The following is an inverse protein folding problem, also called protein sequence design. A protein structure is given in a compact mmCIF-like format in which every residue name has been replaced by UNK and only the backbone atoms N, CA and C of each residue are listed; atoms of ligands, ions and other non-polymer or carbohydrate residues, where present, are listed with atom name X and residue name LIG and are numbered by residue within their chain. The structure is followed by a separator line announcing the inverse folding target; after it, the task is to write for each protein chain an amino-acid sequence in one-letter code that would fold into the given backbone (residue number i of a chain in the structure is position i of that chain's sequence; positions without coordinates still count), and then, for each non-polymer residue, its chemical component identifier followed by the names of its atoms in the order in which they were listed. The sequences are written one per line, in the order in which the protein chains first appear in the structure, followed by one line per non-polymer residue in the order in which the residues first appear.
data_IF_072672644410
#
_entry.id   IF_072672644410
#
_cell.length_a   1.000
_cell.length_b   1.000
_cell.length_c   1.000
_cell.angle_alpha   90.00
_cell.angle_beta   90.00
_cell.angle_gamma   90.00
#
_symmetry.space_group_name_H-M   'P 1'
#
loop_
_entity.id
_entity.type
_entity.pdbx_description
1 polymer ?
#
# COMPACT_ATOMS: atom_id res chain seq x y z
N UNK A 1 1.32 -3.34 -6.32
CA UNK A 1 1.45 -4.65 -6.30
C UNK A 1 1.90 -4.70 -4.55
N UNK A 2 1.19 -5.12 -3.47
CA UNK A 2 2.10 -5.48 -2.16
C UNK A 2 2.60 -7.19 -2.24
N UNK A 3 4.16 -7.17 -2.33
CA UNK A 3 5.10 -8.48 -2.25
C UNK A 3 5.51 -8.23 -1.04
N UNK A 4 6.19 -10.01 -0.85
CA UNK A 4 7.07 -9.58 0.42
C UNK A 4 8.58 -10.98 -0.29
N UNK A 5 9.66 -10.04 0.19
CA UNK A 5 10.88 -10.61 -0.55
C UNK A 5 11.54 -11.46 1.09
N UNK A 6 12.26 -12.47 0.78
CA UNK A 6 13.32 -12.58 1.62
C UNK A 6 14.87 -12.25 1.16
N UNK A 7 15.61 -12.08 1.77
CA UNK A 7 16.59 -11.28 2.40
C UNK A 7 17.51 -12.75 3.07
N UNK A 8 18.76 -13.38 2.48
CA UNK A 8 19.16 -13.87 3.29
C UNK A 8 20.58 -13.78 3.24
N UNK A 9 21.13 -13.57 4.80
CA UNK A 9 22.16 -13.09 4.96
C UNK A 9 23.06 -14.22 6.01
N UNK A 10 24.20 -14.52 5.87
CA UNK A 10 24.91 -15.78 6.38
C UNK A 10 24.33 -16.14 7.61
N UNK A 11 23.76 -15.17 8.42
CA UNK A 11 23.33 -15.01 9.97
C UNK A 11 21.96 -14.40 10.33
N UNK A 12 21.48 -14.59 8.91
CA UNK A 12 20.23 -13.45 9.27
C UNK A 12 19.08 -13.83 7.97
N UNK A 13 17.77 -14.56 8.24
CA UNK A 13 17.00 -14.56 7.49
C UNK A 13 15.40 -13.25 7.75
N UNK A 14 15.79 -11.77 6.87
CA UNK A 14 14.76 -10.97 7.01
C UNK A 14 13.86 -10.93 5.88
N UNK A 15 12.61 -11.48 6.20
CA UNK A 15 11.50 -10.86 5.39
C UNK A 15 11.01 -9.62 5.70
N UNK A 16 10.92 -8.70 4.30
CA UNK A 16 10.62 -7.48 3.65
C UNK A 16 9.47 -7.60 3.01
N UNK A 17 8.74 -6.57 3.83
CA UNK A 17 7.16 -6.54 2.91
C UNK A 17 7.97 -5.45 1.83
N UNK A 18 6.70 -5.43 0.84
CA UNK A 18 7.28 -4.05 0.27
C UNK A 18 5.97 -3.99 -0.96
N UNK A 19 6.01 -2.18 -1.25
CA UNK A 19 4.83 -2.10 -1.85
C UNK A 19 5.70 -1.44 -3.10
N UNK A 20 5.12 -1.95 -4.16
CA UNK A 20 5.51 -1.73 -5.62
C UNK A 20 4.30 -1.01 -6.22
N UNK A 21 4.82 0.58 -6.56
CA UNK A 21 3.85 1.11 -7.78
C UNK A 21 4.69 1.18 -8.62
N UNK A 22 3.91 1.43 -10.04
CA UNK A 22 4.49 1.35 -11.16
C UNK A 22 3.61 2.29 -12.30
N UNK A 23 4.40 2.39 -12.99
CA UNK A 23 3.62 3.42 -14.29
C UNK A 23 4.04 2.31 -15.49
N UNK A 24 2.89 1.23 -15.86
CA UNK A 24 3.36 0.64 -17.12
C UNK A 24 3.31 0.76 -18.57
N UNK A 25 4.11 -0.02 -19.00
CA UNK A 25 4.11 0.89 -20.72
C UNK A 25 2.56 -0.42 -21.34
N UNK A 26 1.71 0.26 -21.79
CA UNK A 26 0.83 -0.37 -22.50
C UNK A 26 0.92 -1.09 -23.59
N UNK A 27 2.45 -1.27 -23.65
CA UNK A 27 2.90 -1.97 -25.58
C UNK A 27 3.88 -2.91 -25.27
N UNK A 28 4.28 -2.90 -23.82
CA UNK A 28 5.40 -3.69 -23.47
C UNK A 28 5.27 -4.53 -22.33
N UNK A 29 4.61 -5.81 -21.71
CA UNK A 29 4.80 -6.16 -21.19
C UNK A 29 5.88 -6.68 -20.26
N UNK A 30 5.46 -5.89 -18.71
CA UNK A 30 7.41 -6.02 -18.12
C UNK A 30 8.00 -4.78 -17.67
N UNK A 31 8.03 -3.81 -18.75
CA UNK A 31 8.75 -2.60 -18.56
C UNK A 31 7.48 -1.41 -17.82
N UNK A 32 8.37 -0.72 -17.14
CA UNK A 32 7.79 0.46 -16.31
C UNK A 32 8.66 1.80 -16.60
N UNK A 33 7.96 2.82 -17.10
CA UNK A 33 8.34 3.93 -17.25
C UNK A 33 8.77 4.50 -16.30
N UNK A 34 8.26 4.71 -15.06
CA UNK A 34 8.97 4.76 -13.60
C UNK A 34 8.32 3.96 -12.56
N UNK A 35 8.90 3.54 -11.41
CA UNK A 35 8.70 2.64 -10.38
C UNK A 35 9.10 3.23 -9.28
N UNK A 36 8.56 2.53 -8.53
CA UNK A 36 8.97 3.22 -6.69
C UNK A 36 8.27 2.03 -5.84
N UNK A 37 9.14 1.70 -5.30
CA UNK A 37 9.36 0.92 -4.10
C UNK A 37 9.26 1.07 -2.89
N UNK A 38 8.12 1.29 -2.10
CA UNK A 38 7.98 1.58 -0.71
C UNK A 38 8.39 0.73 0.15
N UNK A 39 9.49 0.17 0.75
CA UNK A 39 10.11 -0.47 2.45
C UNK A 39 8.70 -0.91 3.12
N UNK A 40 8.36 -2.18 3.43
CA UNK A 40 7.26 -2.15 4.07
C UNK A 40 8.33 -3.55 5.50
N UNK A 41 7.75 -3.68 6.91
CA UNK A 41 8.58 -4.63 7.48
C UNK A 41 7.78 -5.57 7.09
N UNK A 42 6.49 -6.00 6.80
CA UNK A 42 5.72 -7.32 6.18
C UNK A 42 4.69 -6.68 5.17
N UNK A 43 3.86 -7.99 4.87
CA UNK A 43 2.74 -7.91 3.91
C UNK A 43 1.57 -6.90 4.24
N UNK A 44 1.14 -7.22 5.61
CA UNK A 44 0.40 -6.61 6.41
C UNK A 44 0.89 -4.67 6.17
N UNK A 45 1.79 -4.46 6.82
CA UNK A 45 2.67 -2.82 6.83
C UNK A 45 2.25 -2.59 5.48
N UNK A 46 2.72 -3.29 4.02
CA UNK A 46 2.47 -3.08 3.02
C UNK A 46 1.20 -2.83 2.65
N UNK A 47 0.29 -3.43 2.83
CA UNK A 47 -1.46 -3.13 3.03
C UNK A 47 -1.31 -2.02 3.35
N UNK A 48 -1.19 -1.90 4.80
CA UNK A 48 -1.40 -0.53 5.39
C UNK A 48 -1.40 0.71 4.61
N UNK A 49 -0.07 0.53 4.05
CA UNK A 49 0.56 1.81 3.28
C UNK A 49 -0.29 2.14 1.92
N UNK A 50 -0.74 1.02 1.78
CA UNK A 50 -1.47 1.13 0.32
C UNK A 50 -3.00 1.72 0.58
N UNK A 51 -3.68 0.88 1.63
CA UNK A 51 -4.47 2.01 2.59
C UNK A 51 -4.96 3.21 2.81
N UNK A 52 -4.00 3.60 2.86
CA UNK A 52 -3.58 4.83 3.47
C UNK A 52 -3.11 5.84 2.04
N UNK A 53 -2.52 5.12 1.27
CA UNK A 53 -2.46 5.93 -0.22
C UNK A 53 -3.98 6.18 -0.84
N UNK A 54 -4.76 4.66 -0.96
CA UNK A 54 -5.90 5.06 -1.47
C UNK A 54 -6.91 5.33 -0.46
N UNK A 55 -7.36 5.53 0.69
CA UNK A 55 -7.68 6.74 1.41
C UNK A 55 -7.65 7.95 1.58
N UNK A 56 -6.57 8.79 1.24
CA UNK A 56 -5.70 9.92 0.69
C UNK A 56 -5.92 10.20 -0.74
N UNK A 57 -6.36 9.22 -1.69
CA UNK A 57 -6.54 9.82 -3.01
C UNK A 57 -8.29 9.87 -3.10
N UNK A 58 -8.93 9.28 -2.25
CA UNK A 58 -10.83 8.87 -2.59
C UNK A 58 -11.23 10.04 -1.66
N UNK A 59 -10.66 10.04 -0.19
CA UNK A 59 -11.22 10.75 1.09
C UNK A 59 -10.89 12.23 0.86
N UNK A 60 -8.96 12.09 0.47
CA UNK A 60 -8.76 13.74 0.34
C UNK A 60 -7.67 13.07 1.88
N UNK A 61 -6.71 14.38 1.83
CA UNK A 61 -6.10 14.21 3.54
C UNK A 61 -6.80 14.35 4.78
N UNK A 62 -7.75 14.88 5.18
CA UNK A 62 -8.83 14.37 6.12
C UNK A 62 -8.90 12.82 6.42
N UNK A 63 -8.58 12.16 5.52
CA UNK A 63 -8.79 10.82 6.19
C UNK A 63 -7.56 10.25 6.79
N UNK A 64 -6.57 10.40 6.29
CA UNK A 64 -5.12 10.55 7.14
C UNK A 64 -4.63 10.82 8.45
N UNK A 65 -4.65 10.65 9.61
CA UNK A 65 -4.34 10.81 10.73
C UNK A 65 -3.13 11.89 10.72
N UNK A 66 -2.84 13.00 11.84
CA UNK A 66 -1.51 13.62 11.92
C UNK A 66 -0.57 12.53 12.05
N UNK A 67 0.43 13.31 11.59
CA UNK A 67 1.84 12.37 11.86
C UNK A 67 2.31 12.54 13.22
N UNK A 68 2.60 11.31 13.60
CA UNK A 68 3.07 11.00 15.41
C UNK A 68 4.30 10.97 14.98
N UNK A 69 4.91 11.74 15.76
CA UNK A 69 6.39 10.91 16.56
C UNK A 69 6.50 9.79 16.58
N UNK A 70 7.74 8.95 15.98
CA UNK A 70 7.92 7.74 16.59
C UNK A 70 7.87 7.84 18.31
N UNK A 71 7.54 7.12 19.02
CA UNK A 71 7.93 7.60 20.31
C UNK A 71 8.21 6.41 21.39
N UNK A 72 8.79 5.99 22.41
CA UNK A 72 8.60 4.52 22.56
C UNK A 72 7.79 4.22 23.52
N UNK A 73 6.62 4.69 24.10
CA UNK A 73 5.53 4.50 23.95
C UNK A 73 4.93 3.73 23.35
N UNK A 74 4.64 4.22 21.69
CA UNK A 74 3.71 3.73 20.39
C UNK A 74 4.65 2.47 20.40
N UNK A 75 5.86 2.24 20.37
CA UNK A 75 6.67 1.50 20.43
C UNK A 75 6.40 -0.25 21.26
N UNK A 76 6.13 0.61 22.33
CA UNK A 76 5.89 -0.56 23.39
C UNK A 76 4.20 -1.37 23.30
N UNK A 77 3.56 -0.16 22.96
CA UNK A 77 2.01 -0.29 22.32
C UNK A 77 2.05 -1.09 21.18
N UNK A 78 2.66 -1.23 20.29
CA UNK A 78 2.66 -1.80 19.46
C UNK A 78 3.36 -3.35 19.37
N UNK A 79 4.06 -3.42 20.34
CA UNK A 79 4.82 -4.87 20.77
C UNK A 79 3.65 -5.34 21.49
N UNK A 80 2.86 -4.89 22.62
CA UNK A 80 2.01 -5.42 23.39
C UNK A 80 0.74 -5.91 22.65
N UNK A 81 0.71 -5.19 21.02
CA UNK A 81 -0.66 -5.85 20.50
C UNK A 81 -0.09 -7.07 19.62
N UNK A 82 0.84 -7.15 19.09
CA UNK A 82 1.63 -8.31 18.50
C UNK A 82 1.66 -8.95 19.39
N UNK A 83 1.85 -9.37 20.43
CA UNK A 83 1.97 -10.41 21.47
C UNK A 83 0.68 -10.53 22.15
N UNK A 84 -0.16 -10.06 21.92
CA UNK A 84 -1.44 -9.60 22.52
C UNK A 84 -1.42 -9.72 24.32
N UNK A 85 -0.53 -8.93 24.79
CA UNK A 85 0.09 -8.87 25.70
C UNK A 85 -0.82 -7.16 26.22
N UNK A 86 -1.34 -7.39 27.45
CA UNK A 86 -2.23 -5.92 27.85
C UNK A 86 -0.84 -5.17 28.33
N UNK A 87 -0.72 -4.04 28.35
CA UNK A 87 0.10 -2.88 28.20
C UNK A 87 0.93 -2.63 29.39
N UNK A 88 0.12 -2.79 30.57
CA UNK A 88 0.73 -3.09 32.24
C UNK A 88 1.18 -4.19 32.20
N UNK A 89 1.69 -5.14 31.76
CA UNK A 89 2.52 -6.88 31.75
C UNK A 89 3.50 -6.41 30.79
N UNK A 90 3.67 -4.70 30.28
CA UNK A 90 4.86 -5.17 29.10
C UNK A 90 6.00 -5.84 30.17
N UNK A 91 7.36 -6.39 29.93
CA UNK A 91 8.57 -6.80 30.48
C UNK A 91 9.18 -5.94 30.72
N UNK A 92 10.21 -5.77 31.94
CA UNK A 92 10.76 -4.66 32.30
C UNK A 92 11.97 -4.94 32.07
N UNK A 93 12.52 -6.17 31.61
CA UNK A 93 13.62 -6.50 31.16
C UNK A 93 13.73 -6.34 29.40
N UNK A 94 12.81 -5.89 29.28
CA UNK A 94 12.97 -5.79 27.65
C UNK A 94 13.05 -4.47 27.56
N UNK A 95 12.44 -3.35 28.33
CA UNK A 95 12.15 -2.45 28.40
C UNK A 95 13.71 -1.87 28.41
N UNK A 96 14.17 -2.27 29.42
CA UNK A 96 15.61 -1.93 30.18
C UNK A 96 16.34 -2.37 28.86
N UNK A 97 16.76 -3.32 28.53
CA UNK A 97 17.39 -3.71 27.10
C UNK A 97 17.15 -2.95 25.70
N UNK A 98 15.89 -2.47 25.90
CA UNK A 98 15.74 -1.35 24.51
C UNK A 98 15.88 0.27 25.17
N UNK A 99 16.28 0.47 26.04
CA UNK A 99 16.86 1.61 26.83
C UNK A 99 18.40 1.30 26.25
N UNK A 100 19.12 -0.06 26.81
CA UNK A 100 20.45 -0.08 26.48
C UNK A 100 20.83 -0.57 25.27
N UNK A 101 20.36 -1.19 24.09
CA UNK A 101 20.32 -1.44 22.97
C UNK A 101 20.50 -0.15 21.93
N UNK A 102 20.66 1.08 22.66
CA UNK A 102 20.51 1.96 21.82
C UNK A 102 19.21 2.50 20.99
N UNK A 103 18.07 1.76 21.13
CA UNK A 103 16.39 2.33 20.75
C UNK A 103 16.52 3.77 20.29
N UNK A 104 16.73 4.23 22.08
CA UNK A 104 16.44 5.75 21.97
C UNK A 104 17.57 6.63 21.30
N UNK A 105 18.16 6.18 20.89
CA UNK A 105 19.21 6.69 19.75
C UNK A 105 18.59 6.83 18.16
N UNK A 106 18.26 5.78 18.05
CA UNK A 106 17.40 5.31 17.02
C UNK A 106 15.88 6.16 17.01
N UNK A 107 15.42 6.41 17.66
CA UNK A 107 13.98 7.15 17.88
C UNK A 107 14.62 8.44 17.31
N UNK A 108 15.22 9.08 18.34
CA UNK A 108 15.44 10.39 18.06
C UNK A 108 16.13 10.78 17.08
N UNK A 109 17.35 10.13 16.28
CA UNK A 109 17.65 10.06 14.41
C UNK A 109 16.55 9.79 14.13
N UNK A 110 15.01 8.81 13.89
CA UNK A 110 14.29 8.72 13.06
C UNK A 110 13.48 10.35 13.18
N UNK A 111 13.33 10.56 14.24
CA UNK A 111 12.49 12.12 14.53
C UNK A 111 12.95 13.05 13.45
N UNK A 112 14.37 13.23 14.12
CA UNK A 112 15.11 14.24 13.51
C UNK A 112 15.40 13.71 11.88
N UNK A 113 15.75 12.95 11.20
CA UNK A 113 15.02 12.84 9.77
C UNK A 113 13.86 13.10 9.22
N UNK A 114 12.56 12.39 10.04
CA UNK A 114 11.39 13.01 9.59
C UNK A 114 11.26 14.77 9.96
N UNK A 115 11.44 15.27 10.87
CA UNK A 115 11.51 16.87 10.86
C UNK A 115 12.28 17.25 9.64
N UNK A 116 13.63 17.01 9.37
CA UNK A 116 14.23 17.47 8.66
C UNK A 116 13.91 17.09 6.71
N UNK A 117 12.78 16.21 7.12
CA UNK A 117 12.25 15.96 5.54
C UNK A 117 11.05 16.75 5.57
N UNK A 118 10.10 17.28 6.35
CA UNK A 118 9.48 18.19 6.67
C UNK A 118 9.94 19.53 5.89
N UNK A 119 11.05 19.93 6.90
CA UNK A 119 11.54 21.14 6.70
C UNK A 119 12.23 21.22 5.15
N UNK A 120 12.22 20.17 4.61
CA UNK A 120 13.19 19.91 2.74
C UNK A 120 11.86 20.42 2.13
N UNK A 121 10.90 19.66 2.16
CA UNK A 121 9.76 19.41 1.18
C UNK A 121 8.75 20.82 1.53
N UNK A 122 8.72 21.99 2.47
CA UNK A 122 8.21 23.15 2.48
C UNK A 122 9.43 23.99 1.55
N UNK A 123 10.68 23.42 1.25
CA UNK A 123 11.40 24.48 0.46
C UNK A 123 10.84 24.22 -0.66
N UNK A 124 10.12 23.75 -1.40
CA UNK A 124 9.94 23.70 -2.71
C UNK A 124 8.20 23.59 -2.41
N UNK A 125 8.03 24.79 -2.86
CA UNK A 125 6.66 25.36 -2.90
C UNK A 125 6.11 24.65 -3.84
N UNK A 126 6.71 24.12 -5.53
CA UNK A 126 6.13 23.76 -6.57
C UNK A 126 5.72 22.17 -6.06
N UNK A 127 6.39 21.62 -5.13
CA UNK A 127 5.63 20.37 -4.22
C UNK A 127 4.53 20.72 -3.67
N UNK A 128 4.39 21.48 -2.54
CA UNK A 128 2.94 22.16 -2.37
C UNK A 128 1.90 22.52 -3.48
N UNK A 129 2.16 22.99 -4.49
CA UNK A 129 1.51 23.01 -6.01
C UNK A 129 1.24 21.84 -6.07
N UNK A 130 1.80 20.67 -6.32
CA UNK A 130 1.52 19.39 -6.97
C UNK A 130 0.60 18.59 -5.81
N UNK A 131 1.01 19.33 -4.73
CA UNK A 131 0.20 17.87 -3.79
C UNK A 131 -1.62 18.85 -3.40
N UNK A 132 -2.00 19.88 -4.08
CA UNK A 132 -3.15 20.23 -4.10
C UNK A 132 -4.02 19.13 -4.99
N UNK A 133 -4.97 18.71 -4.64
CA UNK A 133 -6.31 17.47 -5.04
C UNK A 133 -6.64 18.42 -6.36
N UNK A 134 -6.19 17.75 -7.43
CA UNK A 134 -6.57 17.88 -9.14
C UNK A 134 -7.93 18.01 -8.87
N UNK A 135 -8.58 19.11 -9.67
CA UNK A 135 -9.92 19.33 -10.29
C UNK A 135 -11.01 17.74 -10.30
N UNK A 136 -12.25 17.27 -9.85
CA UNK A 136 -12.74 16.13 -10.01
C UNK A 136 -13.42 15.98 -11.51
N UNK A 137 -13.34 17.04 -11.88
CA UNK A 137 -12.93 16.78 -13.70
C UNK A 137 -12.13 16.05 -14.64
N UNK A 138 -10.88 15.87 -14.11
CA UNK A 138 -9.53 15.71 -14.31
C UNK A 138 -9.68 13.89 -13.68
N UNK A 139 -10.56 13.71 -13.21
CA UNK A 139 -10.40 12.42 -12.19
C UNK A 139 -10.34 11.58 -13.18
N UNK A 140 -9.74 10.69 -13.46
CA UNK A 140 -9.40 8.77 -14.65
C UNK A 140 -10.50 8.61 -14.09
N UNK A 141 -11.50 8.67 -14.70
CA UNK A 141 -13.15 7.30 -14.87
C UNK A 141 -11.65 5.71 -13.95
N UNK A 142 -12.29 5.19 -13.61
CA UNK A 142 -12.05 3.73 -13.70
C UNK A 142 -12.08 3.14 -14.93
N UNK A 143 -11.32 2.42 -15.05
CA UNK A 143 -11.06 1.80 -16.14
C UNK A 143 -12.16 0.42 -16.14
N UNK A 144 -12.89 0.32 -17.63
CA UNK A 144 -14.10 -0.91 -17.67
C UNK A 144 -13.30 -2.22 -16.52
N UNK A 145 -12.25 -2.54 -17.35
CA UNK A 145 -11.94 -3.79 -16.58
C UNK A 145 -11.39 -3.55 -14.87
N UNK A 146 -11.29 -2.86 -14.36
CA UNK A 146 -10.99 -2.25 -13.25
C UNK A 146 -12.29 -2.58 -12.44
N UNK A 147 -13.75 -2.36 -13.04
CA UNK A 147 -14.80 -2.32 -12.26
C UNK A 147 -15.51 -4.05 -12.75
N UNK A 148 -14.83 -4.37 -13.41
CA UNK A 148 -15.53 -5.93 -13.97
C UNK A 148 -14.60 -6.62 -12.89
N UNK A 149 -13.49 -6.56 -12.45
CA UNK A 149 -12.70 -7.36 -11.70
C UNK A 149 -13.19 -6.82 -10.26
N UNK A 150 -13.06 -5.65 -9.88
CA UNK A 150 -13.76 -5.33 -8.51
C UNK A 150 -15.05 -6.05 -8.14
N UNK A 151 -16.19 -5.88 -9.34
CA UNK A 151 -17.48 -6.71 -8.92
C UNK A 151 -16.94 -8.23 -9.05
N UNK A 152 -16.52 -8.48 -9.28
CA UNK A 152 -16.08 -10.31 -9.27
C UNK A 152 -15.07 -10.71 -7.99
N UNK A 153 -14.63 -9.48 -7.34
CA UNK A 153 -14.15 -10.14 -6.29
C UNK A 153 -15.33 -9.92 -5.22
N UNK A 154 -15.96 -8.55 -5.13
CA UNK A 154 -16.63 -8.34 -4.44
C UNK A 154 -17.74 -9.65 -4.13
N UNK A 155 -18.31 -9.85 -5.21
CA UNK A 155 -19.22 -11.54 -5.37
C UNK A 155 -18.94 -12.72 -4.99
N UNK A 156 -17.98 -12.80 -5.24
CA UNK A 156 -17.32 -14.49 -4.93
C UNK A 156 -16.08 -14.45 -3.86
N UNK A 157 -15.45 -13.31 -4.04
CA UNK A 157 -13.95 -13.92 -3.06
C UNK A 157 -14.16 -13.05 -1.69
N UNK A 158 -14.93 -11.49 -1.51
CA UNK A 158 -15.06 -11.12 -0.08
C UNK A 158 -16.08 -11.50 0.64
N UNK A 159 -17.04 -12.27 -0.34
CA UNK A 159 -18.50 -12.79 0.52
C UNK A 159 -17.91 -14.07 1.01
N UNK A 160 -17.04 -14.60 0.88
CA UNK A 160 -16.26 -15.79 1.32
C UNK A 160 -15.25 -15.81 2.34
N UNK A 161 -15.29 -14.04 2.67
CA UNK A 161 -13.97 -13.91 3.98
C UNK A 161 -12.52 -13.60 3.38
N UNK A 162 -12.41 -14.01 1.93
CA UNK A 162 -11.00 -13.43 1.78
C UNK A 162 -10.94 -12.02 1.83
N UNK A 163 -9.54 -11.33 1.72
CA UNK A 163 -9.06 -10.31 2.31
C UNK A 163 -8.07 -9.98 0.65
N UNK A 164 -7.61 -9.09 0.19
CA UNK A 164 -6.72 -8.64 -0.78
C UNK A 164 -5.33 -9.45 -0.36
N UNK A 165 -5.44 -9.53 0.62
CA UNK A 165 -3.85 -10.65 0.96
C UNK A 165 -3.64 -11.79 0.88
N UNK A 166 -5.10 -12.20 0.37
CA UNK A 166 -5.11 -13.70 0.17
C UNK A 166 -5.97 -13.85 -1.15
N UNK A 167 -6.66 -13.44 -1.78
CA UNK A 167 -6.81 -13.33 -3.25
C UNK A 167 -5.62 -13.74 -3.97
N UNK A 168 -5.63 -14.55 -5.02
CA UNK A 168 -5.34 -14.99 -6.12
C UNK A 168 -4.84 -13.81 -6.82
N UNK A 169 -3.71 -14.09 -8.01
CA UNK A 169 -4.14 -13.05 -9.34
C UNK A 169 -5.22 -13.06 -9.72
N UNK A 170 -6.02 -12.02 -9.91
CA UNK A 170 -7.15 -11.92 -10.71
C UNK A 170 -7.71 -12.29 -12.22
N UNK A 171 -6.37 -12.01 -13.08
CA UNK A 171 -6.35 -11.98 -14.15
C UNK A 171 -6.04 -13.95 -14.68
N UNK A 172 -5.15 -14.36 -13.83
CA UNK A 172 -5.88 -15.92 -14.13
C UNK A 172 -6.89 -16.39 -13.73
N UNK A 173 -7.45 -15.54 -12.97
CA UNK A 173 -8.81 -16.67 -11.99
C UNK A 173 -10.06 -16.09 -13.24
N UNK A 174 -9.78 -14.88 -13.37
CA UNK A 174 -10.87 -13.74 -14.06
C UNK A 174 -10.61 -13.58 -15.34
N UNK A 175 -9.71 -13.53 -15.72
CA UNK A 175 -9.00 -12.84 -17.15
C UNK A 175 -9.65 -13.69 -18.69
N UNK A 176 -10.39 -14.72 -18.42
CA UNK A 176 -10.79 -15.53 -19.24
C UNK A 176 -12.27 -14.90 -19.49
N UNK A 177 -12.59 -14.53 -18.55
CA UNK A 177 -14.37 -14.02 -18.20
C UNK A 177 -14.05 -12.71 -19.19
N UNK A 178 -13.22 -11.86 -18.39
CA UNK A 178 -13.00 -10.98 -19.08
C UNK A 178 -12.87 -10.73 -20.49
N UNK A 179 -12.34 -11.45 -20.96
CA UNK A 179 -12.00 -11.44 -22.63
C UNK A 179 -13.03 -11.94 -23.19
N UNK A 180 -13.94 -12.67 -22.48
CA UNK A 180 -15.45 -13.22 -23.34
C UNK A 180 -16.61 -12.27 -23.28
N UNK A 181 -16.52 -11.29 -22.23
CA UNK A 181 -17.14 -10.13 -22.34
C UNK A 181 -17.16 -9.16 -23.09
N UNK A 182 -16.03 -8.99 -23.79
CA UNK A 182 -14.90 -8.11 -24.57
C UNK A 182 -15.26 -8.28 -26.01
N UNK A 183 -15.37 -9.83 -25.77
CA UNK A 183 -15.69 -10.63 -27.25
C UNK A 183 -17.56 -9.97 -27.55
N UNK A 184 -17.80 -10.66 -26.60
CA UNK A 184 -19.25 -10.31 -26.98
C UNK A 184 -20.00 -9.35 -27.43
N UNK A 185 -19.25 -8.33 -26.37
CA UNK A 185 -19.88 -7.08 -27.16
C UNK A 185 -19.06 -6.51 -28.12
N UNK A 186 -17.67 -6.53 -28.88
CA UNK A 186 -17.50 -6.15 -30.09
C UNK A 186 -18.14 -7.19 -31.39
N UNK A 187 -18.76 -8.26 -31.21
CA UNK A 187 -20.16 -8.83 -32.13
C UNK A 187 -21.50 -7.99 -31.85
N UNK A 188 -21.81 -7.54 -30.63
CA UNK A 188 -22.82 -6.92 -30.45
C UNK A 188 -22.95 -5.29 -31.38
N UNK A 189 -21.80 -4.90 -31.17
CA UNK A 189 -21.52 -3.23 -31.89
C UNK A 189 -21.69 -3.87 -33.49
N UNK A 190 -20.96 -4.51 -33.81
CA UNK A 190 -20.78 -4.77 -34.88
C UNK A 190 -21.72 -5.64 -35.72
N UNK A 191 -22.80 -6.05 -35.12
CA UNK A 191 -24.52 -6.61 -35.55
C UNK A 191 -25.22 -5.05 -35.57
N UNK A 192 -25.01 -4.21 -34.61
CA UNK A 192 -25.47 -3.49 -34.57
C UNK A 192 -25.54 -1.74 -36.09
N UNK A 193 -24.08 -2.24 -36.40
CA UNK A 193 -23.63 -1.58 -37.55
C UNK A 193 -23.61 -1.85 -38.62
N UNK A 194 -24.20 -3.40 -38.41
CA UNK A 194 -24.63 -3.94 -40.10
C UNK A 194 -26.09 -3.59 -40.58
N UNK A 195 -27.06 -3.00 -39.65
CA UNK A 195 -28.72 -2.57 -39.72
C UNK A 195 -28.51 -1.20 -40.15
#
# INVERSE_FOLDING_TARGET
MAGEGTAVAPNMVMREGSLFIGAYDDVASGYFWASMRISALDRTHAAMKWEMIRSFMEEGPKAIGESQPVTMEGMVQQYCDEQGIKRKHFPDHIKNWWYLSGRMVAIWRMNWVIRKLQKKAEKFPQVAEWSKPLPKEEWAKPSEALNFFNHKLAENEYQRGKTILTVNDLRETYGPAWEESQQRRKEKKQAAESL
#
